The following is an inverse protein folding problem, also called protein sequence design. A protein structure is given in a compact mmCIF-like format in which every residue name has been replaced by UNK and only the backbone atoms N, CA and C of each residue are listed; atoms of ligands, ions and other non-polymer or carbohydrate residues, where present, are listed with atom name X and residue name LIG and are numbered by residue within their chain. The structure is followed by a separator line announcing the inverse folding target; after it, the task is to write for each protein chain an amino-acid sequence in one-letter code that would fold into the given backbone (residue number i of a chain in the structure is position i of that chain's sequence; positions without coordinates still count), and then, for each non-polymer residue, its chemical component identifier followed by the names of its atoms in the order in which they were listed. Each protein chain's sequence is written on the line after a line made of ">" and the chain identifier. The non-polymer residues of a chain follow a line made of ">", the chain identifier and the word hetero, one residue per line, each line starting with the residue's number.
data_IF_176350390852
#
_entry.id   IF_176350390852
#
_cell.length_a   1.000
_cell.length_b   1.000
_cell.length_c   1.000
_cell.angle_alpha   90.00
_cell.angle_beta   90.00
_cell.angle_gamma   90.00
#
_symmetry.space_group_name_H-M   'P 1'
#
loop_
_entity.id
_entity.type
_entity.pdbx_description
1 polymer ?
#
# COMPACT_ATOMS: atom_id res chain seq x y z
N UNK A 1 -66.77 -51.73 46.20
CA UNK A 1 -68.22 -51.31 46.18
C UNK A 1 -68.37 -50.48 44.75
N UNK A 2 -69.14 -51.13 44.01
CA UNK A 2 -70.71 -50.04 43.61
C UNK A 2 -69.84 -49.16 42.41
N UNK A 3 -69.98 -49.54 40.95
CA UNK A 3 -71.41 -49.09 39.83
C UNK A 3 -70.74 -47.60 39.79
N UNK A 4 -70.64 -47.54 38.54
CA UNK A 4 -71.87 -47.82 37.37
C UNK A 4 -72.12 -46.30 36.56
N UNK A 5 -71.73 -46.51 34.95
CA UNK A 5 -72.70 -45.93 34.03
C UNK A 5 -72.41 -44.90 33.57
N UNK A 6 -71.84 -44.88 32.15
CA UNK A 6 -72.20 -44.56 31.14
C UNK A 6 -73.24 -43.33 30.61
N UNK A 7 -72.86 -42.74 29.17
CA UNK A 7 -73.61 -42.50 28.25
C UNK A 7 -73.05 -41.90 27.14
N UNK A 8 -73.24 -42.09 26.24
CA UNK A 8 -72.79 -41.30 25.14
C UNK A 8 -73.31 -40.67 24.89
N UNK A 9 -72.90 -39.32 23.66
CA UNK A 9 -73.68 -38.54 23.15
C UNK A 9 -72.65 -38.41 21.75
N UNK A 10 -73.21 -38.59 20.31
CA UNK A 10 -72.47 -38.25 19.32
C UNK A 10 -72.73 -36.45 18.78
N UNK A 11 -71.70 -35.99 18.15
CA UNK A 11 -71.59 -34.51 17.91
C UNK A 11 -70.86 -33.66 18.00
N UNK A 12 -69.51 -33.24 17.26
CA UNK A 12 -69.68 -32.73 16.00
C UNK A 12 -68.32 -33.21 15.14
N UNK A 13 -68.15 -34.08 14.34
CA UNK A 13 -66.55 -33.32 13.56
C UNK A 13 -67.34 -31.86 12.78
N UNK A 14 -66.35 -31.27 12.87
CA UNK A 14 -66.00 -30.03 12.18
C UNK A 14 -65.27 -28.76 12.43
N UNK A 15 -64.15 -28.95 13.14
CA UNK A 15 -63.63 -28.08 13.66
C UNK A 15 -62.03 -27.83 13.76
N UNK A 16 -61.80 -29.22 13.01
CA UNK A 16 -60.36 -29.27 12.49
C UNK A 16 -59.29 -29.39 11.51
N UNK A 17 -60.37 -28.69 10.47
CA UNK A 17 -59.47 -28.36 9.44
C UNK A 17 -58.99 -26.99 8.85
N UNK A 18 -59.04 -26.11 9.76
CA UNK A 18 -58.75 -24.47 9.28
C UNK A 18 -57.60 -23.91 10.51
N UNK A 19 -57.06 -25.11 11.12
CA UNK A 19 -56.41 -24.47 11.96
C UNK A 19 -54.84 -24.80 10.92
N UNK A 20 -54.78 -25.83 10.29
CA UNK A 20 -53.40 -26.27 9.40
C UNK A 20 -53.30 -25.21 8.50
N UNK A 21 -53.77 -24.86 7.74
CA UNK A 21 -53.79 -23.16 6.46
C UNK A 21 -52.78 -22.06 7.33
N UNK A 22 -52.91 -21.86 8.34
CA UNK A 22 -52.09 -20.08 8.94
C UNK A 22 -50.83 -20.60 9.34
N UNK A 23 -50.44 -21.91 9.84
CA UNK A 23 -49.30 -22.05 10.00
C UNK A 23 -48.18 -22.40 8.90
N UNK A 24 -48.40 -22.35 7.45
CA UNK A 24 -47.48 -22.56 6.23
C UNK A 24 -47.46 -21.37 6.05
N UNK A 25 -48.16 -20.30 6.00
CA UNK A 25 -47.59 -19.02 5.24
C UNK A 25 -47.03 -17.92 5.98
N UNK A 26 -46.10 -18.56 7.51
CA UNK A 26 -45.58 -17.74 8.25
C UNK A 26 -44.07 -18.41 8.41
N UNK A 27 -43.87 -19.52 7.40
CA UNK A 27 -42.44 -20.02 7.01
C UNK A 27 -41.67 -19.29 5.95
N UNK A 28 -42.23 -18.45 5.34
CA UNK A 28 -41.40 -17.56 4.31
C UNK A 28 -41.05 -16.12 4.52
N UNK A 29 -40.68 -16.03 5.86
CA UNK A 29 -39.55 -14.95 5.86
C UNK A 29 -38.41 -15.41 5.50
N UNK A 30 -38.41 -14.90 4.28
CA UNK A 30 -36.90 -14.57 3.43
C UNK A 30 -35.92 -14.35 4.38
N UNK A 31 -35.20 -15.10 4.75
CA UNK A 31 -33.70 -14.93 4.84
C UNK A 31 -32.86 -14.15 3.92
N UNK A 32 -32.98 -12.54 3.48
CA UNK A 32 -32.66 -11.93 3.15
C UNK A 32 -31.53 -12.05 3.30
N UNK A 33 -30.26 -12.51 3.04
CA UNK A 33 -29.10 -12.62 3.49
C UNK A 33 -28.99 -11.51 2.96
N UNK A 34 -27.81 -10.34 3.59
CA UNK A 34 -28.13 -9.70 3.10
C UNK A 34 -26.72 -9.80 3.01
N UNK A 35 -26.56 -9.66 1.62
CA UNK A 35 -24.78 -9.60 0.98
C UNK A 35 -24.29 -8.64 1.82
N UNK A 36 -23.65 -8.08 2.57
CA UNK A 36 -23.09 -7.17 3.31
C UNK A 36 -21.93 -6.85 2.34
N UNK A 37 -22.42 -5.89 1.30
CA UNK A 37 -21.65 -5.73 0.15
C UNK A 37 -19.80 -5.08 1.33
N UNK A 38 -19.10 -5.99 0.81
CA UNK A 38 -17.44 -5.77 0.90
C UNK A 38 -17.63 -4.10 0.83
N UNK A 39 -17.20 -3.35 1.48
CA UNK A 39 -17.21 -1.55 1.00
C UNK A 39 -15.23 -2.02 0.88
N UNK A 40 -15.13 -2.09 -0.64
CA UNK A 40 -13.89 -2.21 -1.31
C UNK A 40 -13.28 -0.90 -1.33
N UNK A 41 -13.87 0.59 -0.59
CA UNK A 41 -13.50 1.48 -0.46
C UNK A 41 -13.43 2.23 0.61
N UNK A 42 -12.04 2.55 1.09
CA UNK A 42 -11.74 3.66 2.22
C UNK A 42 -11.70 4.76 2.36
N UNK A 43 -11.97 5.69 3.00
CA UNK A 43 -12.06 6.79 2.65
C UNK A 43 -11.36 7.45 4.15
N UNK A 44 -10.18 7.94 4.28
CA UNK A 44 -8.87 8.66 5.17
C UNK A 44 -9.17 10.08 5.31
N UNK A 45 -9.64 10.62 6.17
CA UNK A 45 -9.37 12.12 6.66
C UNK A 45 -8.09 12.42 6.87
N UNK A 46 -7.80 13.48 6.04
CA UNK A 46 -6.09 13.95 6.18
C UNK A 46 -6.34 15.27 6.68
N UNK A 47 -5.54 15.91 7.68
CA UNK A 47 -5.61 17.11 8.08
C UNK A 47 -4.92 18.00 6.94
N UNK A 48 -3.97 17.92 6.44
CA UNK A 48 -3.22 18.67 5.49
C UNK A 48 -3.53 18.12 4.01
N UNK A 49 -3.58 19.28 3.28
CA UNK A 49 -3.60 18.49 1.95
C UNK A 49 -2.23 18.70 1.12
N UNK A 50 -1.75 17.72 0.06
CA UNK A 50 -0.20 17.36 0.10
C UNK A 50 -0.22 18.60 -1.37
N UNK A 51 0.86 19.28 -1.55
CA UNK A 51 1.90 20.48 -2.59
C UNK A 51 1.97 20.01 -3.12
N UNK A 52 2.65 18.35 -3.32
CA UNK A 52 2.71 17.76 -4.52
C UNK A 52 2.53 16.60 -4.25
N UNK A 53 3.04 15.43 -5.10
CA UNK A 53 2.98 14.32 -4.97
C UNK A 53 4.46 13.31 -5.26
N UNK A 54 5.37 14.03 -5.53
CA UNK A 54 6.89 13.92 -5.34
C UNK A 54 7.71 14.40 -3.87
N UNK A 55 7.62 13.41 -3.26
CA UNK A 55 8.39 13.34 -1.91
C UNK A 55 10.19 13.83 -2.00
N UNK A 56 10.60 13.35 -3.32
CA UNK A 56 11.86 14.03 -3.66
C UNK A 56 12.07 15.19 -3.91
N UNK A 57 11.40 16.07 -4.35
CA UNK A 57 11.21 17.41 -5.02
C UNK A 57 10.64 18.50 -3.42
N UNK A 58 9.82 17.62 -3.02
CA UNK A 58 9.17 18.53 -1.97
C UNK A 58 9.11 18.05 -0.67
N UNK A 59 9.29 19.06 0.23
CA UNK A 59 9.14 18.27 1.94
C UNK A 59 8.43 18.48 2.84
N UNK A 60 6.87 18.68 2.13
CA UNK A 60 6.06 18.40 2.99
C UNK A 60 5.59 16.84 2.90
N UNK A 61 5.23 16.87 4.74
CA UNK A 61 4.52 15.72 5.19
C UNK A 61 3.98 15.21 4.59
N UNK A 62 2.82 15.74 4.20
CA UNK A 62 1.12 15.04 3.39
C UNK A 62 1.56 14.59 2.45
N UNK A 63 2.31 14.65 1.66
CA UNK A 63 3.12 14.42 0.48
C UNK A 63 3.58 12.99 0.84
N UNK A 64 4.32 12.39 1.89
CA UNK A 64 4.75 10.88 2.41
C UNK A 64 3.80 10.35 2.30
N UNK A 65 2.56 10.58 3.35
CA UNK A 65 1.42 10.36 4.14
C UNK A 65 0.70 9.93 2.85
N UNK A 66 0.42 10.10 1.38
CA UNK A 66 -0.26 9.66 -0.01
C UNK A 66 0.85 8.88 -0.59
N UNK A 67 1.77 9.22 -0.64
CA UNK A 67 2.67 8.50 -1.64
C UNK A 67 3.68 7.24 -1.23
N UNK A 68 3.79 7.12 0.07
CA UNK A 68 4.62 6.21 0.49
C UNK A 68 4.45 5.38 0.82
N UNK A 69 4.73 4.19 0.53
CA UNK A 69 4.15 2.56 0.41
C UNK A 69 2.99 2.18 -0.42
N UNK A 70 2.19 3.60 -0.84
CA UNK A 70 1.07 3.51 -1.49
C UNK A 70 0.92 3.22 -3.05
N UNK A 71 1.91 4.73 -4.03
CA UNK A 71 2.28 4.47 -4.91
C UNK A 71 4.14 4.27 -5.04
N UNK A 72 4.68 5.18 -4.25
CA UNK A 72 6.29 5.23 -4.85
C UNK A 72 6.25 4.28 -3.08
N UNK A 73 7.91 3.41 -3.25
CA UNK A 73 8.59 2.35 -3.00
C UNK A 73 10.10 2.75 -2.85
N UNK A 74 10.87 2.40 -1.38
CA UNK A 74 12.26 2.61 -1.44
C UNK A 74 12.52 1.01 -1.24
N UNK A 75 14.04 0.86 -1.46
CA UNK A 75 14.76 -0.34 -1.19
C UNK A 75 14.46 -1.26 0.01
N UNK A 76 14.38 -0.31 1.46
CA UNK A 76 13.72 -0.80 2.50
C UNK A 76 12.63 -0.30 2.53
N UNK A 77 12.04 -1.08 3.78
CA UNK A 77 10.77 -0.83 4.50
C UNK A 77 10.93 -0.55 6.06
N UNK A 78 10.83 0.45 6.65
CA UNK A 78 10.76 0.92 8.36
C UNK A 78 9.56 0.52 8.85
N UNK A 79 9.11 0.02 9.44
CA UNK A 79 8.22 -0.70 10.51
C UNK A 79 7.75 0.46 11.75
N UNK A 80 6.59 0.92 12.29
CA UNK A 80 6.86 1.45 13.39
C UNK A 80 7.00 1.41 14.51
N UNK A 81 7.69 0.31 15.58
CA UNK A 81 8.83 -0.06 15.75
C UNK A 81 10.55 0.29 15.54
N UNK A 82 10.23 0.90 14.21
CA UNK A 82 11.67 1.46 14.11
C UNK A 82 12.39 0.48 13.01
N UNK A 83 11.89 -0.82 13.10
CA UNK A 83 12.80 -1.63 12.44
C UNK A 83 12.75 -1.71 10.52
N UNK A 84 13.46 -2.05 9.97
CA UNK A 84 14.11 -2.16 8.85
C UNK A 84 13.71 -3.62 8.19
N UNK A 85 12.91 -3.85 7.06
CA UNK A 85 13.00 -5.44 6.27
C UNK A 85 12.94 -4.61 4.87
N UNK A 86 13.63 -6.08 4.22
CA UNK A 86 13.17 -6.07 2.36
C UNK A 86 12.38 -5.16 2.09
N UNK A 87 12.25 -4.41 0.74
CA UNK A 87 11.44 -3.70 0.00
C UNK A 87 11.22 -4.05 -1.12
N UNK A 88 11.96 -3.16 -1.79
CA UNK A 88 12.10 -3.35 -3.48
C UNK A 88 13.97 -4.05 -3.71
N UNK A 89 14.50 -4.12 -2.36
CA UNK A 89 15.60 -4.69 -2.40
C UNK A 89 15.15 -6.00 -1.44
N UNK A 90 15.46 -7.25 -2.03
CA UNK A 90 15.08 -8.93 -1.77
C UNK A 90 16.33 -8.89 -0.21
N UNK A 91 17.57 -8.34 -0.33
CA UNK A 91 18.40 -8.35 0.67
C UNK A 91 19.76 -7.52 0.06
N UNK A 92 20.44 -7.34 0.88
CA UNK A 92 21.76 -6.39 1.03
C UNK A 92 23.26 -7.44 1.68
N UNK A 93 24.22 -6.46 1.32
CA UNK A 93 25.08 -7.15 2.16
C UNK A 93 25.85 -5.86 2.22
N UNK A 94 26.82 -5.39 3.07
CA UNK A 94 27.57 -3.88 3.62
C UNK A 94 29.01 -4.80 3.90
N UNK A 95 30.05 -4.10 3.31
CA UNK A 95 31.13 -4.35 3.32
C UNK A 95 31.73 -4.16 5.25
N UNK A 96 32.96 -4.29 5.17
CA UNK A 96 33.34 -4.32 6.40
C UNK A 96 33.46 -2.98 7.39
N UNK A 97 33.78 -1.87 6.13
CA UNK A 97 33.97 -1.19 6.31
C UNK A 97 32.71 0.08 6.83
N UNK A 98 31.71 0.18 6.57
CA UNK A 98 30.50 0.30 6.67
C UNK A 98 30.53 1.44 5.00
N UNK A 99 30.67 1.34 4.21
CA UNK A 99 30.64 2.41 3.34
C UNK A 99 29.96 1.48 1.86
N UNK A 100 30.17 0.27 1.76
CA UNK A 100 29.82 -0.25 0.63
C UNK A 100 28.47 -1.06 0.73
N UNK A 101 27.75 -0.68 -0.03
CA UNK A 101 25.99 -1.34 0.27
C UNK A 101 25.71 -1.97 -1.16
N UNK A 102 25.55 -3.41 -1.59
CA UNK A 102 25.30 -4.39 -2.70
C UNK A 102 23.59 -4.63 -2.15
N UNK A 103 23.12 -4.72 -2.95
CA UNK A 103 21.45 -4.80 -2.91
C UNK A 103 21.07 -5.33 -3.77
N UNK A 104 20.68 -6.44 -3.73
CA UNK A 104 20.15 -7.12 -4.06
C UNK A 104 18.42 -6.84 -4.65
N UNK A 105 17.77 -7.05 -6.60
CA UNK A 105 16.74 -6.60 -5.76
C UNK A 105 15.37 -7.51 -6.72
N UNK A 106 14.53 -7.26 -5.93
CA UNK A 106 13.47 -8.20 -6.55
C UNK A 106 13.56 -8.05 -7.61
N UNK A 107 12.74 -9.36 -8.32
CA UNK A 107 12.29 -10.13 -9.82
C UNK A 107 11.34 -10.06 -10.19
N UNK A 108 10.37 -9.12 -11.18
CA UNK A 108 9.62 -9.46 -11.80
C UNK A 108 8.35 -7.91 -11.29
N UNK A 109 8.92 -7.06 -10.24
CA UNK A 109 8.62 -5.66 -10.01
C UNK A 109 8.43 -5.04 -11.43
N UNK A 110 7.18 -4.51 -11.38
CA UNK A 110 6.59 -3.53 -12.79
C UNK A 110 6.31 -2.17 -11.76
N UNK A 111 6.47 -1.23 -12.61
CA UNK A 111 6.12 -0.32 -12.36
C UNK A 111 4.25 -0.46 -12.92
N UNK A 112 3.66 0.80 -12.05
CA UNK A 112 2.20 1.16 -12.33
C UNK A 112 1.61 0.96 -14.34
N UNK A 113 2.59 1.53 -14.22
CA UNK A 113 2.36 1.14 -16.31
C UNK A 113 2.66 0.28 -17.27
N UNK A 114 3.29 -0.75 -16.50
CA UNK A 114 3.46 -2.56 -16.87
C UNK A 114 4.90 -2.09 -17.25
N UNK A 115 5.68 -1.55 -17.06
CA UNK A 115 6.80 -1.25 -17.42
C UNK A 115 8.09 -2.14 -16.70
N UNK A 116 9.22 -2.39 -16.61
CA UNK A 116 9.91 -3.46 -15.86
C UNK A 116 10.54 -2.25 -14.59
N UNK A 117 10.80 -2.70 -13.26
CA UNK A 117 11.61 -2.08 -12.56
C UNK A 117 12.58 -3.12 -12.24
N UNK A 118 13.82 -2.11 -12.52
CA UNK A 118 15.60 -2.61 -12.56
C UNK A 118 16.33 -1.66 -11.45
N UNK A 119 17.27 -2.39 -12.07
CA UNK A 119 18.69 -1.31 -10.88
C UNK A 119 18.80 0.22 -11.86
N UNK A 120 18.64 0.33 -12.92
CA UNK A 120 18.92 1.46 -13.65
C UNK A 120 17.71 2.49 -13.26
N UNK A 121 16.56 1.93 -13.09
CA UNK A 121 15.29 3.55 -12.65
C UNK A 121 15.89 3.47 -10.67
N UNK A 122 16.80 2.47 -9.72
CA UNK A 122 17.40 2.97 -8.58
C UNK A 122 18.79 3.63 -8.81
N UNK A 123 19.17 3.61 -9.61
CA UNK A 123 20.49 4.69 -10.17
C UNK A 123 19.70 5.95 -10.35
N UNK A 124 19.05 6.15 -11.31
CA UNK A 124 18.86 7.05 -11.76
C UNK A 124 18.01 8.24 -10.58
N UNK A 125 17.29 7.05 -9.51
CA UNK A 125 16.49 7.88 -9.00
C UNK A 125 17.21 8.54 -7.71
N UNK A 126 18.24 7.95 -7.30
CA UNK A 126 19.58 8.43 -6.69
C UNK A 126 20.18 9.64 -7.25
N UNK A 127 20.91 9.12 -8.20
CA UNK A 127 21.21 10.42 -9.11
C UNK A 127 20.60 11.82 -9.31
N UNK A 128 19.40 11.62 -9.61
CA UNK A 128 18.67 12.82 -9.58
C UNK A 128 18.86 13.61 -7.91
N UNK A 129 18.33 12.48 -7.11
CA UNK A 129 18.19 13.12 -5.83
C UNK A 129 19.52 14.05 -5.28
N UNK A 130 20.89 13.44 -6.04
CA UNK A 130 22.09 13.97 -5.71
C UNK A 130 22.46 15.21 -6.19
N UNK A 131 21.79 15.19 -7.96
CA UNK A 131 22.17 16.07 -8.87
C UNK A 131 21.89 17.71 -8.12
N UNK A 132 23.05 18.89 -9.12
CA UNK A 132 22.88 20.01 -8.73
C UNK A 132 21.77 20.54 -8.26
N UNK A 133 20.39 20.66 -9.27
CA UNK A 133 19.08 21.15 -8.86
C UNK A 133 17.82 20.26 -8.27
N UNK A 134 18.79 19.07 -7.24
CA UNK A 134 17.82 18.81 -6.42
C UNK A 134 16.94 19.33 -5.38
N UNK A 135 15.86 19.00 -5.17
CA UNK A 135 15.73 20.23 -4.00
C UNK A 135 15.00 19.33 -2.94
N UNK A 136 15.92 18.11 -3.05
CA UNK A 136 15.49 16.80 -1.81
C UNK A 136 16.03 17.04 -0.79
N UNK A 137 14.99 17.14 0.40
CA UNK A 137 15.58 17.86 1.99
C UNK A 137 17.16 17.03 2.50
N UNK A 138 17.05 15.61 1.91
CA UNK A 138 18.16 14.18 2.16
C UNK A 138 19.00 14.58 1.08
N UNK A 139 18.74 15.46 0.20
CA UNK A 139 20.21 15.53 -0.80
C UNK A 139 21.94 15.78 0.26
N UNK A 140 21.58 16.70 1.45
CA UNK A 140 22.90 17.24 2.34
C UNK A 140 23.23 16.07 3.39
N UNK A 141 22.45 15.27 3.70
CA UNK A 141 22.51 14.26 4.87
C UNK A 141 22.51 13.35 4.34
N UNK A 142 22.27 12.47 2.75
CA UNK A 142 22.28 11.09 2.51
C UNK A 142 23.02 11.39 1.03
N UNK A 143 22.16 11.74 0.22
CA UNK A 143 22.88 11.38 -1.05
C UNK A 143 24.14 12.45 -1.83
N UNK A 144 24.39 13.05 -1.11
CA UNK A 144 25.71 13.73 -0.92
C UNK A 144 27.01 12.80 -0.48
N UNK A 145 26.93 11.85 0.29
CA UNK A 145 27.50 11.24 0.50
C UNK A 145 27.79 10.07 -0.28
N UNK A 146 27.16 9.96 -1.33
CA UNK A 146 27.05 9.01 -1.93
C UNK A 146 28.30 8.97 -3.10
N UNK A 147 28.99 8.53 -2.96
CA UNK A 147 30.57 8.47 -3.98
C UNK A 147 30.08 7.91 -5.22
N UNK A 148 29.68 7.11 -5.10
CA UNK A 148 29.12 6.13 -6.66
C UNK A 148 28.15 5.13 -6.38
N UNK A 149 27.74 4.97 -7.72
CA UNK A 149 26.42 3.82 -7.91
C UNK A 149 27.01 3.05 -8.91
N UNK A 150 27.01 1.61 -9.05
CA UNK A 150 27.14 0.90 -10.12
C UNK A 150 25.73 -0.17 -9.94
N UNK A 151 25.61 -0.53 -11.24
CA UNK A 151 24.41 -1.43 -11.49
C UNK A 151 24.98 -2.68 -12.52
N UNK A 152 26.00 -3.19 -11.73
CA UNK A 152 26.74 -4.34 -12.75
C UNK A 152 25.59 -5.65 -13.40
N UNK A 153 24.45 -5.35 -13.04
CA UNK A 153 23.78 -6.43 -13.50
C UNK A 153 22.14 -5.85 -13.01
N UNK A 154 20.69 -6.07 -14.03
CA UNK A 154 19.57 -5.11 -13.84
C UNK A 154 18.75 -5.86 -12.43
N UNK A 155 19.55 -6.72 -11.40
CA UNK A 155 18.72 -6.94 -10.39
C UNK A 155 19.78 -6.48 -8.88
N UNK A 156 21.13 -5.98 -9.23
CA UNK A 156 22.05 -5.56 -8.46
C UNK A 156 22.93 -4.28 -8.48
N UNK A 157 22.80 -3.33 -7.20
CA UNK A 157 22.67 -1.84 -7.00
C UNK A 157 24.00 -1.77 -6.14
N UNK A 158 25.41 -1.36 -6.45
CA UNK A 158 25.84 -1.01 -5.59
C UNK A 158 26.34 0.49 -5.22
N UNK A 159 25.78 0.86 -3.78
CA UNK A 159 26.30 2.01 -3.48
C UNK A 159 27.51 1.91 -2.67
N UNK A 160 28.38 3.18 -2.86
CA UNK A 160 29.47 3.32 -2.03
C UNK A 160 29.51 4.89 -0.99
N UNK A 161 29.35 4.87 -0.19
CA UNK A 161 29.72 5.98 0.56
C UNK A 161 31.00 6.81 0.62
N UNK A 162 31.40 8.06 0.68
CA UNK A 162 32.22 8.80 1.51
C UNK A 162 32.50 8.61 2.80
N UNK A 163 31.77 8.30 3.69
CA UNK A 163 31.69 8.45 4.49
C UNK A 163 30.54 7.00 5.43
N UNK A 164 31.19 6.12 6.45
CA UNK A 164 30.49 5.63 6.76
C UNK A 164 28.79 5.88 7.49
N UNK A 165 27.69 5.35 7.22
CA UNK A 165 26.70 6.06 7.80
C UNK A 165 25.86 4.38 8.19
N UNK A 166 26.01 4.28 9.42
CA UNK A 166 24.75 3.38 10.19
C UNK A 166 23.64 3.45 10.02
N UNK A 167 22.87 4.32 9.60
CA UNK A 167 21.51 4.49 9.63
C UNK A 167 21.09 4.18 7.87
N UNK A 168 22.77 3.83 7.07
CA UNK A 168 22.06 3.93 5.39
C UNK A 168 20.78 2.71 5.37
N UNK A 169 21.02 2.27 5.92
CA UNK A 169 19.60 1.55 5.10
C UNK A 169 18.32 1.43 5.98
N UNK A 170 18.26 2.44 6.60
CA UNK A 170 16.80 2.80 7.65
C UNK A 170 16.66 4.34 6.30
N UNK A 171 17.51 5.06 6.26
CA UNK A 171 17.20 6.32 4.94
C UNK A 171 17.11 5.63 3.54
N UNK A 172 16.85 4.39 3.28
CA UNK A 172 16.48 3.95 1.82
C UNK A 172 15.52 3.56 1.86
N UNK A 173 14.42 3.47 3.24
CA UNK A 173 13.33 3.13 3.54
C UNK A 173 12.71 4.50 4.19
N UNK A 174 13.18 6.10 4.00
CA UNK A 174 12.54 6.76 4.17
C UNK A 174 11.88 7.56 2.71
N UNK A 175 10.55 8.51 3.13
CA UNK A 175 9.93 8.93 1.68
C UNK A 175 11.03 9.46 0.53
N UNK A 176 12.27 10.35 0.87
CA UNK A 176 12.97 10.67 0.39
C UNK A 176 14.19 10.38 -0.61
N UNK A 177 14.01 8.74 -0.36
CA UNK A 177 14.54 8.02 -1.12
C UNK A 177 13.88 6.89 -1.61
N UNK A 178 12.38 7.23 -2.12
CA UNK A 178 11.50 6.03 -2.75
C UNK A 178 12.10 6.03 -4.69
N UNK A 179 11.93 5.46 -5.32
CA UNK A 179 12.50 4.89 -6.64
C UNK A 179 11.25 5.52 -7.44
N UNK A 180 11.80 6.28 -8.01
CA UNK A 180 10.99 7.00 -9.36
C UNK A 180 10.95 6.14 -11.00
N UNK A 181 9.67 6.30 -11.53
CA UNK A 181 10.17 5.60 -13.15
C UNK A 181 10.57 6.88 -13.61
N UNK A 182 12.11 6.46 -14.67
CA UNK A 182 12.51 7.45 -15.15
C UNK A 182 11.97 8.23 -15.94
N UNK A 183 11.29 7.58 -17.30
CA UNK A 183 10.90 8.29 -18.12
C UNK A 183 9.74 9.14 -17.69
N UNK A 184 8.84 9.08 -16.62
CA UNK A 184 7.85 9.76 -15.52
C UNK A 184 7.88 10.96 -14.64
N UNK A 185 9.32 10.93 -14.18
CA UNK A 185 9.77 11.40 -13.42
C UNK A 185 9.66 13.17 -12.86
N UNK A 186 9.56 13.59 -14.45
CA UNK A 186 9.10 15.26 -14.36
C UNK A 186 7.93 15.55 -14.19
N UNK A 187 7.11 14.22 -14.12
CA UNK A 187 5.40 14.70 -14.16
C UNK A 187 5.39 14.08 -12.58
N UNK A 188 6.18 13.30 -11.87
CA UNK A 188 5.69 12.84 -10.77
C UNK A 188 4.89 13.52 -9.35
N UNK A 189 5.11 15.47 -9.25
CA UNK A 189 4.77 16.44 -8.57
C UNK A 189 3.08 16.01 -8.98
N UNK A 190 2.43 15.58 -10.01
CA UNK A 190 1.07 15.43 -9.91
C UNK A 190 0.33 14.54 -10.59
N UNK A 191 1.61 13.35 -11.37
CA UNK A 191 1.42 12.34 -11.82
C UNK A 191 2.33 11.14 -11.61
N UNK A 192 2.20 10.81 -9.99
CA UNK A 192 3.39 9.91 -9.61
C UNK A 192 3.27 8.09 -10.11
N UNK A 193 4.22 7.69 -11.28
CA UNK A 193 4.00 6.39 -11.46
C UNK A 193 5.64 5.41 -10.05
N UNK A 194 4.76 4.79 -9.64
CA UNK A 194 5.65 3.71 -8.72
C UNK A 194 5.76 2.59 -9.07
N UNK A 195 6.00 1.65 -7.86
CA UNK A 195 5.83 0.07 -7.43
C UNK A 195 5.04 -0.03 -6.98
N UNK A 196 4.60 1.11 -6.36
CA UNK A 196 3.73 0.37 -4.90
C UNK A 196 1.84 0.12 -5.04
N UNK A 197 1.40 -0.64 -4.16
CA UNK A 197 0.21 -1.18 -4.43
C UNK A 197 -1.44 -0.47 -5.51
N UNK A 198 -0.74 0.46 -5.12
CA UNK A 198 -1.97 1.68 -5.69
C UNK A 198 -0.98 2.17 -6.42
N UNK A 199 -2.22 2.90 -7.73
CA UNK A 199 -2.01 4.24 -8.63
C UNK A 199 -2.80 5.56 -8.42
N UNK A 200 -2.41 6.27 -8.79
CA UNK A 200 -3.08 7.41 -8.75
C UNK A 200 -4.34 7.19 -9.61
N UNK A 201 -5.51 7.39 -9.21
CA UNK A 201 -6.83 7.69 -10.40
C UNK A 201 -6.99 9.40 -10.87
N UNK A 202 -6.93 10.03 -9.69
CA UNK A 202 -7.59 11.38 -9.82
C UNK A 202 -7.06 12.03 -8.62
N UNK A 203 -6.33 13.45 -8.69
CA UNK A 203 -6.24 14.61 -7.52
C UNK A 203 -7.35 15.74 -7.31
N UNK A 204 -8.26 16.06 -7.24
CA UNK A 204 -9.15 17.25 -7.44
C UNK A 204 -8.54 18.12 -6.28
N UNK A 205 -7.47 19.34 -6.30
CA UNK A 205 -7.02 20.29 -4.96
C UNK A 205 -8.24 20.69 -3.92
N UNK A 206 -8.40 20.96 -3.43
CA UNK A 206 -9.63 20.94 -2.41
C UNK A 206 -10.44 20.19 -1.91
N UNK A 207 -10.72 19.00 -2.46
CA UNK A 207 -11.59 17.95 -2.49
C UNK A 207 -10.84 16.30 -2.07
N UNK A 208 -10.21 15.85 -2.89
CA UNK A 208 -9.50 14.82 -2.76
C UNK A 208 -8.31 14.21 -3.49
N UNK A 209 -8.03 13.20 -2.85
CA UNK A 209 -7.32 12.00 -4.07
C UNK A 209 -7.63 10.93 -3.74
N UNK A 210 -8.05 10.27 -5.55
CA UNK A 210 -8.42 8.89 -5.14
C UNK A 210 -7.21 8.02 -5.93
N UNK A 211 -6.96 6.92 -5.03
CA UNK A 211 -6.08 5.69 -5.30
C UNK A 211 -6.61 4.61 -5.90
N UNK A 212 -6.37 3.77 -6.64
CA UNK A 212 -6.88 2.17 -7.25
C UNK A 212 -6.20 1.29 -7.16
N UNK A 213 -6.54 0.01 -6.83
CA UNK A 213 -5.44 -0.71 -6.46
C UNK A 213 -5.10 -1.37 -8.35
#
# INVERSE_FOLDING_TARGET
>A
MIKSFSCLSRRSAGALSLSLLVAASLGSASLSAQAQSRKDTAVLGMILEPTSLDPTSAPAAAIGEVVHYNILEGLTKIHADGSVTPLLAESWTMDADGKAFSFKLRKGVKFQDGSDFDASAVKFSFERAKGDKSTNKAKGAVFNNISHISTPDAHTVVIVLDKPDGNFLFRMGENTAVILHPKTAETAATKPVGTGPYKLESWAKGSGIVLTK
#
